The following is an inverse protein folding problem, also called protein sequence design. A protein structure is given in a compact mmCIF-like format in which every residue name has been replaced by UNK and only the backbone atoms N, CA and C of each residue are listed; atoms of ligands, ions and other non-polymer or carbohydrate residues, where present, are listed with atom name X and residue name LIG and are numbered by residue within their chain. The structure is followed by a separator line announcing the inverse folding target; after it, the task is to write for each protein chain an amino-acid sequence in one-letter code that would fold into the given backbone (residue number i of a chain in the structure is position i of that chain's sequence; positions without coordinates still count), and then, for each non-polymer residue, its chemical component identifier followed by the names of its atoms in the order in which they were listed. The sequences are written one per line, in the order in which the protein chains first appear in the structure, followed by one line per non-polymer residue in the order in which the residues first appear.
data_IF_914228737268
#
_entry.id   IF_914228737268
#
_cell.length_a   1.000
_cell.length_b   1.000
_cell.length_c   1.000
_cell.angle_alpha   90.00
_cell.angle_beta   90.00
_cell.angle_gamma   90.00
#
_symmetry.space_group_name_H-M   'P 1'
#
loop_
_entity.id
_entity.type
_entity.pdbx_description
1 polymer ?
#
# COMPACT_ATOMS: atom_id res chain seq x y z
N UNK A 1 -13.76 3.87 11.00
CA UNK A 1 -12.18 5.03 10.96
C UNK A 1 -11.93 5.93 10.38
N UNK A 2 -12.59 7.24 10.98
CA UNK A 2 -12.55 8.01 10.16
C UNK A 2 -11.20 8.67 10.08
N UNK A 3 -11.20 8.55 8.29
CA UNK A 3 -9.89 8.91 7.44
C UNK A 3 -9.43 10.42 7.83
N UNK A 4 -8.74 10.75 8.51
CA UNK A 4 -8.77 12.09 8.97
C UNK A 4 -7.71 12.74 7.52
N UNK A 5 -7.97 13.24 6.61
CA UNK A 5 -7.54 13.91 5.02
C UNK A 5 -6.68 14.97 5.63
N UNK A 6 -6.26 15.31 6.66
CA UNK A 6 -5.39 16.61 6.98
C UNK A 6 -3.92 16.10 6.93
N UNK A 7 -3.97 14.48 7.11
CA UNK A 7 -2.95 14.29 7.47
C UNK A 7 -2.23 13.55 6.12
N UNK A 8 -1.15 14.23 5.78
CA UNK A 8 0.25 13.73 4.81
C UNK A 8 0.12 12.79 4.80
N UNK A 9 -0.35 11.55 4.12
CA UNK A 9 0.05 9.78 4.04
C UNK A 9 0.73 9.67 2.64
N UNK A 10 1.83 8.70 3.36
CA UNK A 10 2.62 8.32 1.75
C UNK A 10 1.95 7.62 0.86
N UNK A 11 2.18 8.17 -0.66
CA UNK A 11 1.37 7.58 -1.87
C UNK A 11 0.88 5.92 -1.54
N UNK A 12 1.17 5.14 -0.70
CA UNK A 12 1.07 3.93 -0.67
C UNK A 12 -0.81 4.35 0.01
N UNK A 13 -0.22 4.70 1.51
CA UNK A 13 -1.40 5.22 2.21
C UNK A 13 -3.04 5.49 1.69
N UNK A 14 -2.33 6.50 0.82
CA UNK A 14 -3.35 7.29 0.00
C UNK A 14 -4.56 6.22 -0.69
N UNK A 15 -3.94 5.78 -1.71
CA UNK A 15 -4.22 4.78 -2.30
C UNK A 15 -4.89 3.65 -1.45
N UNK A 16 -4.54 3.09 -1.01
CA UNK A 16 -5.60 2.29 0.08
C UNK A 16 -6.67 3.35 0.60
N UNK A 17 -6.55 4.45 1.34
CA UNK A 17 -7.62 5.08 1.68
C UNK A 17 -8.34 5.87 0.67
N UNK A 18 -8.54 6.12 -0.24
CA UNK A 18 -9.48 6.10 -1.66
C UNK A 18 -10.10 4.91 -2.36
N UNK A 19 -9.65 3.87 -2.30
CA UNK A 19 -10.64 2.40 -2.88
C UNK A 19 -11.25 2.24 -1.47
N UNK A 20 -12.10 1.53 -2.56
CA UNK A 20 -14.08 0.87 -1.77
C UNK A 20 -13.58 0.20 -0.60
N UNK A 21 -14.16 0.14 0.47
CA UNK A 21 -14.00 -0.64 1.47
C UNK A 21 -14.50 -1.74 1.43
N UNK A 22 -14.47 -2.27 0.32
CA UNK A 22 -14.79 -4.38 0.55
C UNK A 22 -13.54 -4.58 -0.11
N UNK A 23 -12.56 -3.38 -1.14
CA UNK A 23 -11.27 -3.56 -1.68
C UNK A 23 -10.30 -4.02 -0.63
N UNK A 24 -9.99 -2.59 0.48
CA UNK A 24 -9.72 -2.48 1.46
C UNK A 24 -9.92 -3.79 2.44
N UNK A 25 -10.46 -4.42 2.60
CA UNK A 25 -11.46 -5.33 3.38
C UNK A 25 -10.34 -6.58 3.09
N UNK A 26 -10.58 -7.15 1.33
CA UNK A 26 -10.24 -8.03 1.10
C UNK A 26 -8.23 -7.95 0.79
N UNK A 27 -8.02 -6.82 0.06
CA UNK A 27 -6.57 -6.65 0.69
C UNK A 27 -5.82 -7.15 2.15
N UNK A 28 -6.82 -6.80 3.56
CA UNK A 28 -6.35 -7.10 4.88
C UNK A 28 -6.34 -7.86 4.92
N UNK A 29 -7.65 -9.28 4.65
CA UNK A 29 -7.61 -10.87 4.48
C UNK A 29 -6.58 -11.11 3.91
N UNK A 30 -6.44 -10.87 2.50
CA UNK A 30 -5.05 -11.85 2.16
C UNK A 30 -3.86 -11.46 2.74
N UNK A 31 -3.74 -10.04 3.41
CA UNK A 31 -2.44 -9.89 4.01
C UNK A 31 -2.36 -10.47 5.53
N UNK A 32 -3.46 -10.35 5.88
CA UNK A 32 -3.72 -11.42 7.45
C UNK A 32 -3.42 -13.24 7.06
N UNK A 33 -3.55 -13.54 6.22
CA UNK A 33 -3.58 -14.86 5.63
C UNK A 33 -2.25 -15.07 5.57
N UNK A 34 -1.05 -14.60 5.30
CA UNK A 34 0.19 -14.56 5.01
C UNK A 34 0.99 -13.82 6.57
N UNK A 35 0.23 -13.77 7.31
CA UNK A 35 0.59 -13.21 8.32
C UNK A 35 1.29 -12.11 8.68
N UNK A 36 0.70 -11.17 8.01
CA UNK A 36 0.71 -9.54 8.53
C UNK A 36 -0.54 -9.12 9.59
N UNK A 37 0.19 -8.49 10.31
CA UNK A 37 -0.42 -8.25 11.44
C UNK A 37 -1.33 -6.83 11.52
N UNK A 38 -2.18 -6.09 12.81
CA UNK A 38 -3.16 -5.25 12.29
C UNK A 38 -1.87 -4.12 12.70
N UNK A 39 -1.29 -4.41 13.04
CA UNK A 39 -0.06 -3.47 13.40
C UNK A 39 0.62 -2.97 12.38
N UNK A 40 0.78 -3.88 11.98
CA UNK A 40 1.72 -3.86 10.45
C UNK A 40 0.64 -2.86 9.39
N UNK A 41 -0.18 -3.23 9.03
CA UNK A 41 -1.28 -2.55 8.34
C UNK A 41 -1.59 -0.90 8.66
N UNK A 42 -1.82 -0.87 9.72
CA UNK A 42 -1.91 0.53 10.54
C UNK A 42 -0.13 1.83 10.13
N UNK A 43 0.57 0.32 10.28
CA UNK A 43 1.98 0.97 9.39
C UNK A 43 2.03 1.16 7.97
N UNK A 44 1.53 0.68 7.38
CA UNK A 44 1.43 0.62 6.18
C UNK A 44 0.66 1.78 5.55
N UNK A 45 -0.66 2.14 6.27
CA UNK A 45 -1.56 3.18 6.07
C UNK A 45 -1.20 4.52 6.48
N UNK A 46 -0.09 4.99 7.68
CA UNK A 46 0.53 5.74 7.94
C UNK A 46 1.90 6.27 7.00
N UNK A 47 2.74 5.22 7.66
CA UNK A 47 4.12 5.61 6.98
C UNK A 47 4.77 4.85 5.88
N UNK A 48 4.17 4.32 5.73
CA UNK A 48 5.05 3.24 4.29
C UNK A 48 5.28 3.84 3.40
N UNK A 49 6.34 3.99 2.67
CA UNK A 49 7.33 4.19 1.34
C UNK A 49 6.88 3.20 0.44
N UNK A 50 6.15 3.57 -0.80
CA UNK A 50 5.73 2.12 -1.31
C UNK A 50 6.86 1.12 -1.83
N UNK A 51 8.50 1.85 -2.07
CA UNK A 51 9.67 1.04 -2.19
C UNK A 51 10.18 0.33 -0.98
N UNK A 52 9.62 0.78 0.15
CA UNK A 52 10.11 -0.31 1.21
C UNK A 52 9.18 -1.18 1.61
N UNK A 53 8.22 -1.58 0.72
CA UNK A 53 7.03 -2.51 0.96
C UNK A 53 7.45 -3.86 1.08
N UNK A 54 7.61 -4.86 1.70
CA UNK A 54 8.03 -6.10 1.46
C UNK A 54 7.24 -6.49 -0.28
N UNK A 55 8.01 -7.49 -1.09
CA UNK A 55 7.50 -7.93 -2.43
C UNK A 55 6.00 -8.71 -1.76
N UNK A 56 5.81 -9.50 -1.09
CA UNK A 56 4.80 -10.09 -0.63
C UNK A 56 3.50 -9.18 -0.64
N UNK A 57 3.55 -7.88 -0.19
CA UNK A 57 2.82 -6.95 0.41
C UNK A 57 2.29 -6.35 -0.79
N UNK A 58 3.47 -5.74 -1.59
CA UNK A 58 3.59 -5.02 -2.85
C UNK A 58 2.14 -5.87 -3.69
N UNK A 59 2.94 -7.44 -3.97
CA UNK A 59 2.21 -8.21 -4.87
C UNK A 59 0.63 -8.41 -4.48
N UNK A 60 0.43 -8.55 -3.36
CA UNK A 60 -1.19 -8.39 -3.12
C UNK A 60 -2.29 -7.45 -3.44
N UNK A 61 -1.40 -6.29 -3.02
CA UNK A 61 -2.09 -4.51 -2.95
C UNK A 61 -2.05 -4.58 -4.86
N UNK A 62 -1.01 -4.97 -5.56
CA UNK A 62 -1.07 -4.69 -6.94
C UNK A 62 -1.77 -6.07 -8.14
N UNK A 63 -2.04 -6.83 -6.90
CA UNK A 63 -3.21 -7.76 -7.47
C UNK A 63 -4.16 -7.23 -7.53
N UNK A 64 -4.83 -6.63 -6.63
CA UNK A 64 -6.23 -5.95 -6.60
C UNK A 64 -6.37 -4.59 -6.78
N UNK A 65 -5.19 -3.40 -7.03
CA UNK A 65 -5.34 -2.46 -7.21
C UNK A 65 -3.73 -2.73 -8.45
N UNK A 66 -3.72 -2.79 -9.58
CA UNK A 66 -2.53 -3.16 -10.58
C UNK A 66 -2.22 -1.41 -10.79
N UNK A 67 -2.99 -0.55 -10.75
CA UNK A 67 -2.50 0.86 -11.23
C UNK A 67 -1.53 1.53 -9.71
N UNK A 68 -1.99 0.76 -8.46
CA UNK A 68 -1.03 1.01 -7.45
C UNK A 68 0.86 0.35 -8.01
N UNK A 69 0.54 -0.14 -8.64
CA UNK A 69 2.38 -0.82 -9.28
C UNK A 69 3.25 0.21 -9.12
N UNK A 70 2.96 1.42 -9.71
CA UNK A 70 3.61 2.58 -9.88
C UNK A 70 4.80 2.93 -8.92
N UNK A 71 4.01 2.76 -7.47
CA UNK A 71 3.64 3.20 -5.81
C UNK A 71 4.97 2.57 -5.27
N UNK A 72 5.39 1.59 -5.70
CA UNK A 72 6.62 0.26 -5.40
C UNK A 72 7.32 0.33 -5.66
N UNK A 73 7.89 0.81 -7.00
CA UNK A 73 8.91 1.27 -7.46
C UNK A 73 9.60 2.51 -6.81
N UNK A 74 11.26 2.11 -6.50
CA UNK A 74 12.06 2.79 -6.22
C UNK A 74 11.98 4.27 -7.11
N UNK A 75 12.27 5.24 -6.77
CA UNK A 75 12.19 6.90 -7.21
C UNK A 75 13.60 7.22 -7.99
N UNK A 76 14.32 6.51 -7.67
CA UNK A 76 16.04 6.13 -8.25
C UNK A 76 15.92 5.47 -9.79
N UNK A 77 14.84 4.71 -9.68
CA UNK A 77 15.06 3.30 -10.61
C UNK A 77 14.33 4.21 -12.01
N UNK A 78 13.67 5.29 -12.26
CA UNK A 78 13.83 5.90 -12.98
C UNK A 78 14.83 6.53 -13.72
N UNK A 79 16.03 7.24 -13.36
CA UNK A 79 17.35 7.74 -13.39
C UNK A 79 18.08 6.75 -14.76
N UNK A 80 18.06 5.47 -14.83
CA UNK A 80 18.50 4.78 -15.51
C UNK A 80 17.68 3.73 -16.14
N UNK A 81 17.19 4.42 -17.60
CA UNK A 81 16.72 4.27 -18.59
C UNK A 81 16.85 5.32 -20.02
N UNK A 82 18.34 4.98 -20.60
CA UNK A 82 18.57 5.67 -21.87
C UNK A 82 17.83 6.15 -22.62
#
# INVERSE_FOLDING_TARGET
MNIDKTKKRPPVGTALSEIEDWRRRKIKAELKAVGFTEGQWKGLLANAEGYKVPAFVRDIIVKELPETAHLFNHPQLKAEAV
#
